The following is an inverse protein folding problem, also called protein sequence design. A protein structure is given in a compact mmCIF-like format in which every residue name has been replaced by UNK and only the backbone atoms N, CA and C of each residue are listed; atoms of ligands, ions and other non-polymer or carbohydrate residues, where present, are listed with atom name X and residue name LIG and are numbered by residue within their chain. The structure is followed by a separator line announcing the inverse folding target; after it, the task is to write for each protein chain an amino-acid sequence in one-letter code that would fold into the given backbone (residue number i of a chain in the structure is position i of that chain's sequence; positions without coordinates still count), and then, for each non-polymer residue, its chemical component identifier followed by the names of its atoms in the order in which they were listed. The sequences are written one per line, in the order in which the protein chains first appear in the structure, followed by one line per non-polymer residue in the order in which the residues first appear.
data_IF_760145289228
#
_entry.id   IF_760145289228
#
_cell.length_a   1.000
_cell.length_b   1.000
_cell.length_c   1.000
_cell.angle_alpha   90.00
_cell.angle_beta   90.00
_cell.angle_gamma   90.00
#
_symmetry.space_group_name_H-M   'P 1'
#
loop_
_entity.id
_entity.type
_entity.pdbx_description
1 polymer ?
#
# COMPACT_ATOMS: atom_id res chain seq x y z
N UNK A 1 24.21 45.35 10.65
CA UNK A 1 24.52 44.91 9.47
C UNK A 1 24.35 43.44 8.70
N UNK A 2 22.92 43.14 8.92
CA UNK A 2 22.50 41.87 9.01
C UNK A 2 22.14 41.95 7.48
N UNK A 3 22.64 41.32 6.14
CA UNK A 3 22.11 40.77 5.39
C UNK A 3 21.46 39.37 5.13
N UNK A 4 19.73 40.01 4.65
CA UNK A 4 19.32 39.17 4.75
C UNK A 4 19.34 38.46 2.95
N UNK A 5 19.67 37.52 3.12
CA UNK A 5 19.78 36.43 1.79
C UNK A 5 18.30 36.25 1.31
N UNK A 6 17.94 36.94 0.12
CA UNK A 6 16.89 36.56 -0.54
C UNK A 6 17.00 35.04 -1.03
N UNK A 7 16.64 33.90 -0.86
CA UNK A 7 16.68 32.52 -1.18
C UNK A 7 15.85 32.83 -2.24
N UNK A 8 16.09 33.04 -4.32
CA UNK A 8 15.10 32.71 -4.56
C UNK A 8 14.67 31.39 -5.50
N UNK A 9 13.64 30.80 -4.62
CA UNK A 9 13.51 29.42 -5.79
C UNK A 9 13.47 29.39 -7.21
N UNK A 10 14.66 29.01 -7.51
CA UNK A 10 14.80 27.88 -8.86
C UNK A 10 14.16 27.13 -8.92
N UNK A 11 12.59 27.20 -9.52
CA UNK A 11 11.84 25.99 -10.01
C UNK A 11 12.45 25.00 -10.68
N UNK A 12 13.29 23.99 -10.53
CA UNK A 12 13.91 23.20 -11.14
C UNK A 12 12.87 22.20 -12.01
N UNK A 13 12.07 22.53 -13.04
CA UNK A 13 11.52 21.15 -13.37
C UNK A 13 12.28 20.39 -13.62
N UNK A 14 12.23 19.46 -12.69
CA UNK A 14 12.95 18.19 -12.90
C UNK A 14 11.75 17.39 -13.31
N UNK A 15 12.02 16.44 -14.94
CA UNK A 15 11.19 15.90 -15.01
C UNK A 15 10.93 14.75 -14.71
N UNK A 16 10.18 14.79 -13.19
CA UNK A 16 9.72 13.54 -12.81
C UNK A 16 9.00 12.45 -14.04
N UNK A 17 9.92 11.23 -13.56
CA UNK A 17 8.79 10.04 -14.64
C UNK A 17 7.92 10.32 -14.31
N UNK A 18 6.51 10.53 -15.10
CA UNK A 18 5.23 10.76 -15.28
C UNK A 18 5.20 9.84 -14.24
N UNK A 19 4.26 10.23 -12.97
CA UNK A 19 3.39 9.13 -12.23
C UNK A 19 2.32 8.80 -12.85
N UNK A 20 2.23 7.89 -12.82
CA UNK A 20 0.67 7.06 -13.32
C UNK A 20 -0.33 7.84 -12.73
N UNK A 21 -0.80 8.77 -12.93
CA UNK A 21 -1.63 10.07 -12.73
C UNK A 21 -2.93 8.89 -12.36
N UNK A 22 -3.44 8.85 -10.72
CA UNK A 22 -4.22 8.09 -10.48
C UNK A 22 -5.45 8.67 -11.72
N UNK A 23 -5.77 7.12 -12.14
CA UNK A 23 -6.53 7.48 -13.50
C UNK A 23 -8.18 8.25 -12.94
N UNK A 24 -8.18 8.44 -11.70
CA UNK A 24 -9.56 8.63 -10.94
C UNK A 24 -9.54 9.95 -10.81
N UNK A 25 -8.42 11.16 -10.74
CA UNK A 25 -8.49 12.66 -10.60
C UNK A 25 -8.22 13.18 -11.87
N UNK A 26 -9.21 13.67 -12.41
CA UNK A 26 -9.38 15.00 -13.61
C UNK A 26 -8.14 15.68 -13.05
N UNK A 27 -7.20 15.93 -13.95
CA UNK A 27 -5.84 16.81 -13.75
C UNK A 27 -5.98 18.32 -13.05
N UNK A 28 -7.46 19.00 -13.08
CA UNK A 28 -7.75 20.06 -12.57
C UNK A 28 -8.09 20.06 -11.24
N UNK A 29 -7.74 18.58 -10.72
CA UNK A 29 -8.53 18.63 -8.93
C UNK A 29 -7.60 18.34 -7.92
N UNK A 30 -6.30 18.03 -8.92
CA UNK A 30 -5.27 17.15 -7.89
C UNK A 30 -3.95 18.06 -7.56
N UNK A 31 -3.40 17.82 -6.47
CA UNK A 31 -2.35 18.26 -6.25
C UNK A 31 -1.02 16.89 -5.97
N UNK A 32 0.05 17.09 -6.37
CA UNK A 32 0.70 16.11 -6.26
C UNK A 32 1.88 16.91 -4.95
N UNK A 33 2.06 16.17 -4.02
CA UNK A 33 3.13 16.77 -2.90
C UNK A 33 4.26 15.48 -2.98
N UNK A 34 4.95 16.18 -3.58
CA UNK A 34 6.40 14.82 -3.64
C UNK A 34 6.85 14.87 -2.09
N UNK A 35 7.38 13.76 -1.83
CA UNK A 35 8.37 13.34 -0.59
C UNK A 35 9.78 12.25 -1.28
N UNK A 36 9.69 11.17 -1.67
CA UNK A 36 10.78 11.19 -2.50
C UNK A 36 10.75 11.23 -3.89
N UNK A 37 12.19 11.93 -4.08
CA UNK A 37 12.47 12.42 -5.36
C UNK A 37 13.99 11.61 -6.09
N UNK A 38 13.57 10.46 -6.53
CA UNK A 38 15.03 9.44 -6.87
C UNK A 38 16.11 9.36 -5.69
N UNK A 39 15.62 9.17 -4.34
CA UNK A 39 16.27 8.38 -3.51
C UNK A 39 16.99 7.61 -3.80
N UNK A 40 18.97 7.00 -3.49
CA UNK A 40 19.44 5.99 -3.63
C UNK A 40 18.96 4.71 -2.65
N UNK A 41 18.66 3.73 -2.84
CA UNK A 41 18.95 2.88 -2.20
C UNK A 41 20.31 1.54 -2.70
N UNK A 42 20.31 1.29 -1.04
CA UNK A 42 21.99 0.44 -1.36
C UNK A 42 22.08 -0.76 -0.67
N UNK A 43 23.12 -1.91 -1.39
CA UNK A 43 22.82 -3.29 -0.44
C UNK A 43 22.24 -3.23 0.51
N UNK A 44 21.15 -3.70 1.14
CA UNK A 44 20.35 -4.10 2.23
C UNK A 44 21.38 -4.81 3.44
N UNK A 45 22.38 -5.49 3.14
CA UNK A 45 22.96 -6.22 3.63
C UNK A 45 24.39 -5.52 4.16
N UNK A 46 24.45 -4.23 3.45
CA UNK A 46 25.98 -3.53 4.15
C UNK A 46 25.79 -2.89 4.90
N UNK A 47 26.58 -2.30 6.12
CA UNK A 47 26.58 -1.29 6.64
C UNK A 47 26.61 0.29 5.90
N UNK A 48 26.03 1.26 6.12
CA UNK A 48 25.60 2.41 6.32
C UNK A 48 27.46 3.24 5.95
N UNK A 49 28.13 3.22 6.36
CA UNK A 49 30.00 3.05 6.37
C UNK A 49 30.34 3.06 5.07
N UNK A 50 29.38 1.88 3.92
CA UNK A 50 30.07 1.74 2.77
C UNK A 50 29.42 2.46 1.23
N UNK A 51 28.52 3.26 2.18
CA UNK A 51 27.71 4.03 1.05
C UNK A 51 27.92 5.72 1.85
N UNK A 52 28.96 6.34 1.97
CA UNK A 52 28.82 7.79 2.33
C UNK A 52 28.89 8.49 1.46
N UNK A 53 28.64 8.05 0.30
CA UNK A 53 28.56 9.37 -1.09
C UNK A 53 27.26 9.24 -1.19
N UNK A 54 26.03 8.48 -0.40
CA UNK A 54 24.78 8.52 -0.40
C UNK A 54 24.36 9.83 0.65
N UNK A 55 24.87 10.80 0.13
CA UNK A 55 24.38 11.97 0.86
C UNK A 55 22.63 11.93 0.87
N UNK A 56 22.36 11.35 2.10
CA UNK A 56 20.89 11.71 2.32
C UNK A 56 20.67 13.52 1.64
N UNK A 57 19.82 13.47 0.64
CA UNK A 57 19.14 14.98 0.31
C UNK A 57 18.82 15.44 1.50
N UNK A 58 18.94 17.12 1.99
CA UNK A 58 18.52 17.49 3.11
C UNK A 58 16.90 17.41 3.37
N UNK A 59 17.18 16.62 4.80
CA UNK A 59 15.89 16.25 4.79
C UNK A 59 15.46 14.58 4.60
N UNK A 60 16.24 14.02 4.55
CA UNK A 60 15.92 12.67 4.92
C UNK A 60 16.78 11.61 5.47
N UNK A 61 15.95 11.14 6.89
CA UNK A 61 16.55 10.50 7.59
C UNK A 61 17.19 8.91 7.13
N UNK A 62 18.02 8.36 6.83
CA UNK A 62 18.24 7.30 6.85
C UNK A 62 18.74 6.65 8.00
N UNK A 63 18.09 5.71 8.33
CA UNK A 63 18.06 4.26 9.26
C UNK A 63 19.35 3.24 8.93
N UNK A 64 19.24 2.65 8.01
CA UNK A 64 19.35 1.81 6.76
C UNK A 64 19.96 1.81 5.38
N UNK A 65 20.72 0.97 5.29
CA UNK A 65 20.49 1.02 3.23
C UNK A 65 19.40 1.08 2.64
N UNK A 66 18.23 0.89 2.62
CA UNK A 66 17.25 -0.34 2.66
C UNK A 66 15.91 0.86 3.19
N UNK A 67 16.06 1.85 4.51
CA UNK A 67 15.06 2.67 4.64
C UNK A 67 15.82 4.08 5.23
N UNK A 68 14.61 4.97 4.16
CA UNK A 68 14.37 6.28 4.78
C UNK A 68 13.41 6.47 4.88
N UNK A 69 13.32 7.88 5.72
CA UNK A 69 12.39 8.72 6.59
C UNK A 69 12.56 10.55 5.70
N UNK A 70 11.33 10.20 5.61
CA UNK A 70 11.19 12.24 5.32
C UNK A 70 9.96 12.70 6.48
N UNK A 71 10.37 13.70 7.27
CA UNK A 71 8.98 13.90 8.24
C UNK A 71 8.18 14.77 7.47
N UNK A 72 6.95 14.62 7.68
CA UNK A 72 5.67 15.38 6.88
C UNK A 72 5.43 16.44 7.31
N UNK A 73 6.05 17.84 6.96
CA UNK A 73 5.82 19.22 7.45
C UNK A 73 4.50 19.40 7.47
N UNK A 74 3.73 20.44 8.56
CA UNK A 74 2.71 20.57 8.90
C UNK A 74 2.13 21.84 7.72
N UNK A 75 2.82 22.31 6.70
CA UNK A 75 2.64 22.51 5.45
C UNK A 75 2.28 22.07 4.54
N UNK A 76 2.99 20.70 4.42
CA UNK A 76 2.52 19.25 3.59
C UNK A 76 1.72 18.84 3.94
N UNK A 77 1.20 18.53 4.98
CA UNK A 77 -0.19 17.86 5.98
C UNK A 77 -1.09 19.04 5.38
N UNK A 78 -1.14 20.33 5.94
CA UNK A 78 -2.57 20.90 5.69
C UNK A 78 -2.95 21.13 4.26
N UNK A 79 -1.80 20.81 3.42
CA UNK A 79 -2.44 20.56 1.50
C UNK A 79 -2.92 18.87 1.62
N UNK A 80 -3.13 18.08 2.50
CA UNK A 80 -3.97 16.76 2.59
C UNK A 80 -5.73 16.42 2.07
N UNK A 81 -6.12 16.32 1.09
CA UNK A 81 -7.59 16.52 0.73
C UNK A 81 -8.38 15.18 1.43
N UNK A 82 -9.37 15.07 0.87
CA UNK A 82 -10.04 14.06 1.24
C UNK A 82 -9.97 12.77 0.70
N UNK A 83 -9.30 12.94 -0.57
CA UNK A 83 -8.68 12.04 -1.82
C UNK A 83 -7.44 11.78 -1.38
N UNK A 84 -7.11 10.33 -1.31
CA UNK A 84 -5.47 10.33 -1.22
C UNK A 84 -5.14 9.11 -1.74
N UNK A 85 -4.11 9.26 -2.88
CA UNK A 85 -3.36 7.82 -3.18
C UNK A 85 -1.82 8.00 -3.11
N UNK A 86 -1.22 7.11 -2.64
CA UNK A 86 0.24 7.14 -2.27
C UNK A 86 0.60 6.50 -3.71
N UNK A 87 1.62 7.23 -4.16
CA UNK A 87 2.23 6.54 -5.59
C UNK A 87 3.47 6.65 -5.32
N UNK A 88 4.18 5.16 -5.66
CA UNK A 88 5.69 5.16 -5.49
C UNK A 88 6.15 4.78 -7.33
N UNK A 89 7.14 4.77 -7.69
CA UNK A 89 8.14 4.98 -8.19
C UNK A 89 8.91 3.82 -8.07
N UNK A 90 10.02 2.76 -8.59
CA UNK A 90 11.12 2.46 -8.86
C UNK A 90 11.66 2.14 -9.91
N UNK A 91 12.72 2.70 -9.65
CA UNK A 91 13.69 2.72 -10.72
C UNK A 91 14.72 1.70 -10.70
N UNK A 92 15.02 0.69 -11.45
CA UNK A 92 15.98 -0.33 -11.76
C UNK A 92 17.97 0.71 -11.51
N UNK A 93 18.67 0.04 -10.55
CA UNK A 93 19.89 0.07 -10.44
C UNK A 93 20.86 -1.40 -10.14
N UNK A 94 21.66 -1.79 -9.28
CA UNK A 94 22.32 -3.01 -9.51
C UNK A 94 22.03 -4.06 -8.61
N UNK A 95 20.86 -4.14 -9.17
CA UNK A 95 19.65 -5.73 -8.46
C UNK A 95 19.00 -5.90 -9.10
N UNK A 96 18.70 -7.06 -9.42
CA UNK A 96 17.89 -7.65 -11.10
C UNK A 96 17.02 -8.60 -10.34
N UNK A 97 16.65 -8.90 -9.03
CA UNK A 97 15.62 -9.65 -8.39
C UNK A 97 14.48 -9.24 -7.63
N UNK A 98 13.41 -9.66 -8.08
CA UNK A 98 12.16 -9.27 -6.90
C UNK A 98 12.58 -9.09 -5.54
N UNK A 99 12.17 -8.12 -4.87
CA UNK A 99 12.43 -7.73 -3.80
C UNK A 99 11.12 -6.92 -3.18
N UNK A 100 11.08 -7.04 -1.83
CA UNK A 100 10.10 -6.50 -0.94
C UNK A 100 10.11 -4.93 -0.89
N UNK A 101 9.53 -4.37 -1.10
CA UNK A 101 9.20 -2.88 -0.52
C UNK A 101 8.19 -2.33 -0.08
N UNK A 102 8.07 -1.42 0.87
CA UNK A 102 7.33 -0.46 1.87
C UNK A 102 7.37 0.43 1.90
N UNK A 103 6.02 1.46 2.14
CA UNK A 103 5.62 2.30 2.49
C UNK A 103 5.26 2.57 3.98
N UNK A 104 5.68 3.51 4.91
CA UNK A 104 5.54 3.10 6.32
C UNK A 104 5.37 4.61 7.06
N UNK A 105 4.71 4.78 8.31
CA UNK A 105 4.26 6.01 8.85
C UNK A 105 4.95 5.91 10.07
N UNK A 106 5.83 6.87 10.45
CA UNK A 106 6.25 6.35 11.81
C UNK A 106 5.53 7.32 12.75
N UNK A 107 4.85 6.99 13.78
CA UNK A 107 4.74 8.41 15.04
C UNK A 107 6.20 8.71 15.65
N UNK A 108 6.84 10.19 15.46
CA UNK A 108 7.89 10.19 16.46
C UNK A 108 7.10 11.33 17.51
N UNK A 109 8.11 10.92 18.44
CA UNK A 109 7.52 12.38 19.36
C UNK A 109 7.45 13.95 19.03
N UNK A 110 7.04 14.63 19.33
CA UNK A 110 6.38 16.12 18.61
C UNK A 110 8.03 16.90 19.15
N UNK A 111 8.71 17.26 18.09
CA UNK A 111 9.75 18.12 18.10
C UNK A 111 10.78 17.18 18.34
N UNK A 112 10.82 15.96 17.82
CA UNK A 112 12.36 14.72 17.91
C UNK A 112 13.04 15.19 16.27
N UNK A 113 13.79 15.55 16.25
CA UNK A 113 14.97 15.96 14.96
C UNK A 113 15.25 14.63 14.54
N UNK A 114 15.37 13.45 15.26
CA UNK A 114 15.69 11.67 14.58
C UNK A 114 14.41 11.06 15.43
N UNK A 115 14.92 9.77 15.04
CA UNK A 115 14.04 8.83 15.82
C UNK A 115 14.91 7.31 15.76
N UNK A 116 15.10 6.66 16.60
CA UNK A 116 15.06 4.89 16.05
C UNK A 116 13.73 4.30 15.86
N UNK A 117 13.56 3.55 15.00
CA UNK A 117 12.74 2.62 14.07
C UNK A 117 12.48 1.84 15.73
N UNK A 118 13.10 1.32 16.67
CA UNK A 118 13.03 0.22 17.50
C UNK A 118 11.42 1.20 18.58
N UNK A 119 11.74 2.35 18.71
CA UNK A 119 11.53 3.47 19.79
C UNK A 119 10.31 3.85 19.69
N UNK A 120 9.58 3.96 18.41
CA UNK A 120 8.65 4.31 18.06
C UNK A 120 7.53 3.31 17.31
N UNK A 121 6.27 4.20 17.57
CA UNK A 121 4.73 3.09 17.07
C UNK A 121 5.11 3.51 15.09
N UNK A 122 5.01 2.34 15.10
CA UNK A 122 4.85 2.92 12.75
C UNK A 122 4.00 1.78 12.41
N UNK A 123 3.56 1.99 11.27
CA UNK A 123 2.48 1.29 10.85
C UNK A 123 2.88 1.09 9.28
N UNK A 124 2.64 0.09 8.44
CA UNK A 124 2.81 -0.50 7.16
C UNK A 124 1.42 0.31 6.41
N UNK A 125 2.15 1.25 5.19
CA UNK A 125 0.13 1.83 4.69
C UNK A 125 0.80 1.05 3.43
N UNK A 126 1.50 0.53 2.83
CA UNK A 126 1.54 -0.31 1.90
C UNK A 126 2.76 -1.23 1.75
N UNK A 127 2.36 -2.42 0.78
CA UNK A 127 3.81 -3.05 0.39
C UNK A 127 3.57 -3.52 -1.46
N UNK A 128 4.93 -3.26 -1.70
CA UNK A 128 5.19 -4.06 -2.94
C UNK A 128 6.02 -5.14 -3.51
N UNK A 129 6.36 -5.52 -4.26
CA UNK A 129 6.97 -6.19 -4.98
C UNK A 129 8.16 -5.67 -6.23
N UNK A 130 9.39 -5.60 -6.11
CA UNK A 130 9.64 -5.40 -7.13
C UNK A 130 10.16 -6.27 -8.38
N UNK A 131 9.72 -5.60 -9.65
CA UNK A 131 9.98 -6.75 -10.76
C UNK A 131 11.87 -7.32 -10.78
N UNK A 132 11.72 -8.15 -11.67
CA UNK A 132 13.06 -9.10 -12.13
C UNK A 132 13.65 -7.94 -13.30
N UNK A 133 14.09 -7.15 -13.23
CA UNK A 133 14.80 -5.78 -13.94
C UNK A 133 15.91 -5.65 -14.16
N UNK A 134 16.28 -5.38 -15.70
CA UNK A 134 17.61 -4.96 -16.26
C UNK A 134 17.53 -3.18 -16.43
N UNK A 135 18.54 -2.36 -15.57
CA UNK A 135 18.50 -1.19 -15.94
C UNK A 135 18.99 -0.64 -17.08
N UNK A 136 19.36 -1.18 -18.40
CA UNK A 136 19.84 -1.18 -19.22
C UNK A 136 18.91 -1.39 -20.30
N UNK A 137 17.61 -1.52 -19.84
CA UNK A 137 16.67 -2.15 -20.59
C UNK A 137 15.12 -1.17 -20.47
N UNK A 138 14.18 -0.76 -21.20
CA UNK A 138 13.35 -0.21 -20.62
C UNK A 138 11.61 -1.25 -20.81
N UNK A 139 10.77 -0.94 -19.70
CA UNK A 139 10.55 -0.19 -18.52
C UNK A 139 12.41 -0.84 -17.81
N UNK A 140 12.38 0.70 -17.20
CA UNK A 140 13.24 0.62 -15.83
C UNK A 140 12.75 0.97 -15.33
N UNK A 141 11.72 1.49 -15.09
CA UNK A 141 11.24 1.74 -14.22
C UNK A 141 9.44 1.17 -13.53
N UNK A 142 9.23 1.14 -12.89
CA UNK A 142 7.66 0.43 -12.20
C UNK A 142 7.39 1.71 -11.16
N UNK A 143 5.56 1.13 -11.61
CA UNK A 143 4.90 2.46 -10.63
C UNK A 143 4.09 0.81 -9.52
N UNK A 144 3.92 1.86 -8.81
CA UNK A 144 2.98 1.18 -7.74
C UNK A 144 1.91 2.48 -7.04
N UNK A 145 0.70 2.06 -6.98
CA UNK A 145 -0.31 3.20 -6.13
C UNK A 145 -1.15 2.15 -5.59
N UNK A 146 -1.53 3.08 -4.54
CA UNK A 146 -2.31 2.72 -3.19
C UNK A 146 -3.40 3.92 -3.28
N UNK A 147 -4.59 3.07 -3.38
CA UNK A 147 -5.68 4.17 -2.71
C UNK A 147 -5.82 4.32 -1.04
N UNK A 148 -5.60 5.49 -0.83
CA UNK A 148 -5.57 5.35 1.25
C UNK A 148 -6.34 6.76 1.36
N UNK A 149 -7.31 7.35 1.37
CA UNK A 149 -8.94 8.04 1.53
C UNK A 149 -8.50 7.68 2.81
N UNK A 150 -8.80 6.89 3.77
CA UNK A 150 -8.74 6.61 5.01
C UNK A 150 -8.16 6.88 5.93
N UNK A 151 -6.53 7.24 4.96
CA UNK A 151 -5.76 7.34 5.60
C UNK A 151 -6.07 9.52 6.59
N UNK A 152 -6.63 10.17 5.12
CA UNK A 152 -6.83 11.09 4.99
C UNK A 152 -7.04 11.75 6.42
N UNK A 153 -8.10 11.21 7.15
CA UNK A 153 -8.79 12.08 8.63
C UNK A 153 -7.41 11.99 9.70
N UNK A 154 -6.25 10.38 9.26
CA UNK A 154 -5.59 10.86 10.79
C UNK A 154 -4.35 11.57 10.06
N UNK A 155 -4.08 11.78 9.37
CA UNK A 155 -3.04 12.72 8.54
C UNK A 155 -3.44 13.90 9.02
N UNK A 156 -4.73 14.52 9.07
CA UNK A 156 -5.66 15.74 9.35
C UNK A 156 -5.96 15.83 10.86
N UNK A 157 -5.38 14.92 11.70
CA UNK A 157 -5.86 14.66 13.30
C UNK A 157 -5.01 15.48 13.71
N UNK A 158 -5.68 16.81 14.57
CA UNK A 158 -5.26 17.78 15.14
C UNK A 158 -4.42 17.12 16.50
N UNK A 159 -4.93 16.04 17.14
CA UNK A 159 -4.93 15.78 18.44
C UNK A 159 -3.29 14.75 18.14
N UNK A 160 -3.51 13.90 17.28
CA UNK A 160 -2.50 12.74 16.73
C UNK A 160 -0.95 13.83 16.55
N UNK A 161 -1.21 14.96 15.54
CA UNK A 161 -0.38 15.89 15.28
C UNK A 161 0.12 16.89 16.25
N UNK A 162 -0.65 17.28 17.78
CA UNK A 162 0.02 17.80 18.63
C UNK A 162 0.87 16.57 19.63
N UNK A 163 0.98 15.51 19.57
CA UNK A 163 1.55 14.34 19.96
C UNK A 163 2.84 13.85 19.80
N UNK A 164 2.65 13.79 17.88
CA UNK A 164 3.71 13.47 17.11
C UNK A 164 4.11 14.24 15.70
N UNK A 165 5.01 14.24 15.43
CA UNK A 165 5.56 14.28 14.07
C UNK A 165 5.01 13.11 13.02
N UNK A 166 4.37 13.53 12.08
CA UNK A 166 4.19 12.08 11.41
C UNK A 166 5.64 12.14 10.22
N UNK A 167 6.10 11.17 10.51
CA UNK A 167 7.40 11.01 9.28
C UNK A 167 6.91 9.74 8.07
N UNK A 168 6.80 10.21 7.06
CA UNK A 168 6.90 8.92 5.99
C UNK A 168 8.52 7.92 5.64
N UNK A 169 7.86 6.94 5.77
CA UNK A 169 8.66 6.07 5.52
C UNK A 169 8.95 5.12 4.24
N UNK A 170 9.69 5.40 3.06
CA UNK A 170 10.12 4.38 1.89
C UNK A 170 11.32 3.28 2.73
N UNK A 171 10.95 2.19 2.27
CA UNK A 171 11.90 0.56 2.45
C UNK A 171 12.07 0.30 1.00
N UNK A 172 13.12 -0.23 0.16
CA UNK A 172 13.34 -1.01 -0.62
C UNK A 172 14.91 -1.70 -0.37
N UNK A 173 14.49 -2.66 0.27
CA UNK A 173 15.45 -3.97 0.08
C UNK A 173 16.09 -4.53 -1.10
N UNK A 174 17.51 -4.37 -1.40
CA UNK A 174 18.03 -4.89 -2.83
C UNK A 174 19.30 -5.45 -2.38
N UNK A 175 19.78 -6.38 -3.00
CA UNK A 175 21.48 -6.58 -2.91
C UNK A 175 22.10 -7.25 -4.00
N UNK A 176 22.85 -6.37 -4.46
CA UNK A 176 23.45 -6.33 -6.03
C UNK A 176 24.59 -7.19 -6.50
N UNK A 177 24.45 -8.61 -5.94
CA UNK A 177 25.82 -9.88 -5.93
C UNK A 177 25.25 -10.17 -7.10
N UNK A 178 24.36 -10.54 -7.38
CA UNK A 178 23.60 -10.96 -8.85
C UNK A 178 23.60 -10.45 -9.91
N UNK A 179 23.14 -8.76 -10.07
CA UNK A 179 23.47 -8.24 -11.05
C UNK A 179 24.92 -7.48 -10.97
N UNK A 180 26.10 -7.62 -9.81
CA UNK A 180 27.07 -7.10 -10.97
C UNK A 180 27.57 -8.55 -11.57
N UNK A 181 27.61 -9.53 -11.42
CA UNK A 181 27.97 -10.44 -12.27
C UNK A 181 27.04 -10.60 -13.64
N UNK A 182 25.82 -10.28 -13.55
CA UNK A 182 24.87 -10.42 -15.01
C UNK A 182 24.46 -9.20 -15.50
N UNK A 183 24.60 -7.65 -14.97
CA UNK A 183 23.85 -6.76 -15.49
C UNK A 183 25.41 -5.78 -16.53
N UNK A 184 25.29 -5.55 -17.47
CA UNK A 184 26.50 -4.66 -17.76
C UNK A 184 26.56 -3.70 -16.74
N UNK A 185 27.47 -3.04 -16.20
CA UNK A 185 27.72 -1.84 -16.10
C UNK A 185 27.16 -1.83 -14.12
N UNK A 186 27.15 -2.92 -13.82
CA UNK A 186 27.05 -2.82 -12.41
C UNK A 186 28.24 -3.54 -11.70
N UNK A 187 29.14 -4.11 -12.56
CA UNK A 187 30.34 -4.57 -11.70
C UNK A 187 30.83 -3.92 -10.53
N UNK A 188 30.89 -4.04 -9.24
CA UNK A 188 31.92 -3.48 -8.24
C UNK A 188 30.49 -2.23 -7.59
N UNK A 189 29.59 -1.95 -8.39
CA UNK A 189 28.36 -1.12 -7.92
C UNK A 189 27.53 -1.75 -6.42
N UNK A 190 26.96 -0.88 -5.94
CA UNK A 190 26.21 -1.29 -4.69
C UNK A 190 25.10 -0.67 -4.15
N UNK A 191 24.40 0.11 -5.43
CA UNK A 191 22.94 0.95 -5.49
C UNK A 191 22.55 0.03 -6.05
N UNK A 192 21.29 0.02 -5.80
CA UNK A 192 20.25 -1.30 -5.75
C UNK A 192 18.84 -0.67 -6.53
N UNK A 193 18.59 0.67 -6.25
CA UNK A 193 17.37 0.64 -6.67
C UNK A 193 16.86 2.51 -6.70
N UNK A 194 16.25 3.02 -7.13
CA UNK A 194 15.95 4.36 -6.97
C UNK A 194 14.70 4.44 -6.41
N UNK A 195 13.95 5.27 -5.72
CA UNK A 195 13.00 5.33 -4.93
C UNK A 195 12.48 6.69 -5.31
N UNK A 196 11.22 7.31 -5.64
CA UNK A 196 10.18 8.08 -5.81
C UNK A 196 9.10 7.80 -4.56
N UNK A 197 8.87 9.03 -4.24
CA UNK A 197 7.33 8.63 -3.67
C UNK A 197 6.56 10.04 -3.65
N UNK A 198 5.01 10.05 -3.91
CA UNK A 198 4.53 10.85 -3.82
C UNK A 198 2.96 10.37 -3.31
N UNK A 199 2.14 12.11 -2.93
CA UNK A 199 1.21 11.38 -2.57
C UNK A 199 0.51 12.77 -3.18
N UNK A 200 -0.84 11.85 -3.58
CA UNK A 200 -1.76 12.54 -4.96
C UNK A 200 -2.60 12.85 -4.06
N UNK A 201 -3.44 14.21 -4.02
CA UNK A 201 -4.58 14.23 -2.77
C UNK A 201 -5.62 15.08 -4.13
N UNK A 202 -6.77 15.57 -3.46
CA UNK A 202 -7.80 16.48 -3.86
C UNK A 202 -7.07 17.94 -3.75
N UNK A 203 -7.45 18.94 -4.18
CA UNK A 203 -6.28 20.06 -4.46
C UNK A 203 -7.32 20.70 -2.96
N UNK A 204 -8.21 20.41 -2.98
CA UNK A 204 -9.61 21.08 -1.80
C UNK A 204 -9.03 20.38 -0.10
N UNK A 205 -8.39 20.99 0.66
CA UNK A 205 -7.61 20.23 1.87
C UNK A 205 -8.89 19.61 2.96
N UNK A 206 -8.80 18.51 3.48
CA UNK A 206 -9.94 17.53 3.69
C UNK A 206 -10.06 18.98 5.76
N UNK A 207 -11.01 18.62 5.76
CA UNK A 207 -11.42 19.14 7.11
C UNK A 207 -10.07 18.52 8.30
N UNK A 208 -10.17 19.67 9.23
CA UNK A 208 -9.43 18.70 10.20
C UNK A 208 -10.05 18.01 11.16
N UNK A 209 -9.91 16.82 11.44
CA UNK A 209 -10.33 16.03 12.80
C UNK A 209 -10.21 15.99 14.01
N UNK A 210 -10.33 15.68 14.84
CA UNK A 210 -9.82 15.65 16.26
C UNK A 210 -10.53 14.29 16.54
N UNK A 211 -9.84 13.57 18.06
CA UNK A 211 -9.88 12.37 18.57
C UNK A 211 -10.63 11.44 17.54
N UNK A 212 -9.61 10.69 16.51
CA UNK A 212 -9.68 9.76 15.59
C UNK A 212 -8.58 9.07 16.92
N UNK A 213 -9.36 7.43 16.71
CA UNK A 213 -8.39 6.47 17.26
C UNK A 213 -7.54 5.54 16.11
N UNK A 214 -5.85 5.62 16.21
CA UNK A 214 -4.96 5.23 15.95
C UNK A 214 -4.35 3.88 16.99
N UNK A 215 -4.75 2.17 16.77
CA UNK A 215 -3.72 1.14 17.02
C UNK A 215 -2.79 0.42 16.27
N UNK A 216 -1.59 1.12 16.46
CA UNK A 216 -0.89 0.09 15.65
C UNK A 216 -0.73 -1.16 16.66
N UNK A 217 -1.15 -2.65 15.52
CA UNK A 217 -1.49 -3.43 16.37
C UNK A 217 -0.41 -5.28 16.11
N UNK A 218 0.30 -4.60 14.59
CA UNK A 218 1.65 -5.56 14.18
C UNK A 218 2.16 -4.83 13.06
N UNK A 219 3.71 -4.48 13.98
CA UNK A 219 4.76 -3.61 13.52
C UNK A 219 5.70 -4.84 14.04
N UNK A 220 6.78 -5.16 13.55
CA UNK A 220 7.37 -6.29 14.12
C UNK A 220 9.09 -5.38 13.99
N UNK A 221 9.58 -5.88 14.66
CA UNK A 221 11.27 -5.65 14.75
C UNK A 221 11.37 -4.21 13.57
N UNK A 222 12.50 -3.88 14.98
CA UNK A 222 12.80 -2.62 13.79
C UNK A 222 13.71 -2.63 12.82
N UNK A 223 14.33 -4.24 12.76
CA UNK A 223 14.66 -4.29 11.24
C UNK A 223 14.37 -5.04 9.96
N UNK A 224 13.28 -5.82 10.27
CA UNK A 224 12.32 -5.82 9.35
C UNK A 224 10.82 -5.49 9.90
N UNK A 225 9.96 -5.15 8.76
CA UNK A 225 8.82 -4.18 9.23
C UNK A 225 7.76 -5.07 9.20
N UNK A 226 8.15 -6.14 9.71
CA UNK A 226 6.74 -7.52 9.71
C UNK A 226 6.99 -7.61 10.49
N UNK A 227 5.47 -8.65 10.91
CA UNK A 227 5.97 -9.60 12.00
C UNK A 227 4.96 -10.96 11.15
N UNK A 228 5.81 -12.43 11.51
CA UNK A 228 5.93 -13.34 10.57
C UNK A 228 4.24 -13.98 11.11
N UNK A 229 3.27 -14.80 10.22
CA UNK A 229 2.64 -15.73 10.43
C UNK A 229 2.88 -16.81 11.18
N UNK A 230 4.11 -17.33 10.38
CA UNK A 230 5.05 -18.14 10.61
C UNK A 230 6.65 -18.13 11.75
N UNK A 231 5.95 -17.75 12.74
CA UNK A 231 6.98 -17.17 13.47
C UNK A 231 8.56 -18.62 14.05
N UNK A 232 9.71 -17.82 13.29
CA UNK A 232 10.67 -18.51 13.91
C UNK A 232 11.15 -19.19 14.99
N UNK A 233 10.25 -18.86 15.64
CA UNK A 233 10.57 -18.89 17.19
C UNK A 233 9.81 -19.93 17.73
N UNK A 234 8.52 -19.96 17.26
CA UNK A 234 7.26 -20.78 17.81
C UNK A 234 6.84 -21.94 16.65
N UNK A 235 7.47 -23.00 17.04
CA UNK A 235 7.61 -24.37 16.32
C UNK A 235 6.10 -24.80 15.56
N UNK A 236 5.34 -24.22 15.40
CA UNK A 236 3.49 -24.60 15.56
C UNK A 236 2.98 -24.07 13.99
N UNK A 237 4.36 -24.03 12.95
CA UNK A 237 3.54 -23.75 11.58
C UNK A 237 4.23 -24.75 10.54
N UNK A 238 4.86 -26.29 10.95
CA UNK A 238 5.11 -26.98 10.39
C UNK A 238 4.08 -28.27 10.13
N UNK A 239 3.15 -28.31 10.69
CA UNK A 239 2.01 -28.86 10.51
C UNK A 239 0.78 -28.52 9.77
N UNK A 240 0.39 -29.43 9.08
CA UNK A 240 -1.44 -28.62 8.85
C UNK A 240 -2.09 -28.58 9.63
N UNK A 241 -3.12 -27.00 9.86
CA UNK A 241 -3.49 -26.70 10.09
C UNK A 241 -2.88 -25.60 11.95
N UNK A 242 -1.52 -25.20 11.64
CA UNK A 242 -0.80 -25.22 12.62
C UNK A 242 -0.53 -23.23 12.02
N UNK A 243 -0.54 -23.10 11.13
CA UNK A 243 -0.24 -21.88 10.36
C UNK A 243 -1.82 -20.89 10.48
N UNK A 244 -1.46 -20.36 12.05
CA UNK A 244 -2.75 -19.48 12.67
C UNK A 244 -2.02 -18.84 13.81
N UNK A 245 -2.58 -17.60 14.06
CA UNK A 245 -2.10 -16.71 14.79
C UNK A 245 -3.05 -15.33 15.05
N UNK A 246 -3.27 -15.58 17.00
CA UNK A 246 -4.13 -14.71 17.19
C UNK A 246 -3.42 -13.18 17.65
N UNK A 247 -3.80 -12.25 17.45
CA UNK A 247 -2.93 -10.94 17.56
C UNK A 247 -4.19 -9.89 18.52
N UNK A 248 -4.06 -9.36 19.85
CA UNK A 248 -4.73 -8.69 20.44
C UNK A 248 -4.29 -7.23 20.56
N UNK A 249 -4.78 -6.43 20.62
CA UNK A 249 -5.03 -5.19 20.88
C UNK A 249 -5.75 -4.46 21.30
N UNK A 250 -5.45 -3.17 22.45
CA UNK A 250 -6.48 -2.56 22.91
C UNK A 250 -7.12 -1.63 22.22
N UNK A 251 -8.37 -0.90 22.39
CA UNK A 251 -9.01 0.32 22.06
C UNK A 251 -9.67 0.90 23.35
N UNK A 252 -8.52 2.16 23.16
CA UNK A 252 -8.73 3.02 24.70
C UNK A 252 -10.11 3.80 24.85
N UNK A 253 -10.81 3.55 23.33
CA UNK A 253 -12.58 4.08 23.84
C UNK A 253 -13.09 3.66 22.54
N UNK A 254 -15.07 4.01 22.75
CA UNK A 254 -15.31 3.62 21.85
C UNK A 254 -15.58 4.24 20.61
N UNK A 255 -15.83 3.81 19.49
CA UNK A 255 -15.84 4.25 18.27
C UNK A 255 -17.39 3.77 17.44
N UNK A 256 -17.61 4.79 16.52
CA UNK A 256 -19.22 4.55 16.09
C UNK A 256 -18.65 4.08 14.42
N UNK A 257 -17.40 3.91 14.08
CA UNK A 257 -16.65 3.85 12.85
C UNK A 257 -15.49 3.08 12.93
N UNK A 258 -15.07 1.32 12.72
CA UNK A 258 -13.93 1.26 12.92
C UNK A 258 -13.47 0.43 11.68
N UNK A 259 -11.98 0.15 11.11
CA UNK A 259 -11.91 -0.46 10.51
C UNK A 259 -10.27 -0.68 10.50
N UNK A 260 -9.70 -2.23 10.46
CA UNK A 260 -8.73 -2.41 10.32
C UNK A 260 -7.70 -2.71 9.21
N UNK A 261 -6.68 -2.03 8.51
CA UNK A 261 -6.06 -2.59 7.76
C UNK A 261 -5.06 -3.50 7.58
N UNK A 262 -5.45 -4.61 7.11
CA UNK A 262 -4.06 -5.94 7.21
C UNK A 262 -3.72 -6.55 5.64
N UNK A 263 -2.24 -5.98 6.06
CA UNK A 263 -1.31 -6.48 4.93
C UNK A 263 -1.21 -7.81 4.98
N UNK A 264 -0.77 -9.21 3.90
CA UNK A 264 -0.28 -10.00 4.34
C UNK A 264 0.71 -10.69 2.77
N UNK A 265 1.24 -11.50 3.23
CA UNK A 265 2.41 -12.03 1.82
C UNK A 265 2.67 -13.19 2.02
N UNK A 266 3.37 -13.95 1.10
CA UNK A 266 3.94 -15.15 1.39
C UNK A 266 5.25 -15.03 0.71
N UNK A 267 6.40 -15.30 1.34
CA UNK A 267 7.90 -15.55 0.49
C UNK A 267 8.90 -16.15 1.13
N UNK A 268 9.44 -16.79 -0.01
CA UNK A 268 10.69 -18.09 0.43
C UNK A 268 10.05 -19.23 -0.20
N UNK A 269 10.44 -20.09 -0.86
CA UNK A 269 10.10 -21.24 -1.24
C UNK A 269 9.66 -22.26 -0.47
N UNK A 270 10.55 -22.56 0.58
CA UNK A 270 10.91 -23.71 1.19
C UNK A 270 10.80 -24.90 0.57
N UNK A 271 10.46 -26.24 1.42
CA UNK A 271 10.77 -27.18 0.53
C UNK A 271 9.31 -27.56 0.42
N UNK A 272 7.99 -26.92 0.56
CA UNK A 272 6.86 -27.15 0.50
C UNK A 272 6.32 -25.99 -0.59
N UNK A 273 6.97 -25.42 -1.20
CA UNK A 273 6.87 -23.64 -1.75
C UNK A 273 5.86 -22.82 -1.89
N UNK A 274 5.49 -22.66 -0.25
CA UNK A 274 4.22 -21.58 -0.06
C UNK A 274 4.54 -20.52 -0.45
N UNK A 275 5.23 -19.61 -0.87
CA UNK A 275 5.14 -18.75 -2.11
C UNK A 275 4.88 -18.76 -3.47
N UNK A 276 5.22 -20.21 -3.45
CA UNK A 276 4.05 -20.55 -5.03
C UNK A 276 2.93 -20.96 -4.33
N UNK A 277 2.50 -21.10 -4.04
CA UNK A 277 0.66 -21.55 -3.50
C UNK A 277 0.18 -21.04 -2.37
N UNK A 278 -1.05 -20.29 -3.66
CA UNK A 278 -2.25 -19.53 -2.92
C UNK A 278 -3.03 -20.41 -2.11
N UNK A 279 -2.80 -20.43 -1.07
CA UNK A 279 -3.53 -20.63 -0.07
C UNK A 279 -5.09 -19.76 0.17
N UNK A 280 -5.92 -20.68 0.87
CA UNK A 280 -7.50 -19.66 1.65
C UNK A 280 -6.74 -19.15 2.73
N UNK A 281 -7.53 -17.83 3.06
CA UNK A 281 -6.88 -17.47 4.05
C UNK A 281 -8.09 -16.86 4.87
N UNK A 282 -8.06 -17.23 6.22
CA UNK A 282 -9.57 -16.58 7.06
C UNK A 282 -9.39 -15.82 8.03
N UNK A 283 -9.87 -14.65 7.91
CA UNK A 283 -9.89 -13.32 9.10
C UNK A 283 -10.66 -13.70 10.06
N UNK A 284 -10.62 -13.86 11.72
CA UNK A 284 -11.79 -13.54 12.63
C UNK A 284 -11.34 -12.63 13.50
N UNK A 285 -12.53 -11.72 13.75
CA UNK A 285 -12.64 -10.78 14.82
C UNK A 285 -13.06 -11.35 15.75
N UNK A 286 -12.87 -10.71 17.03
CA UNK A 286 -13.54 -11.23 18.20
C UNK A 286 -14.12 -12.69 18.19
N UNK A 287 -13.29 -13.82 17.66
CA UNK A 287 -14.01 -14.74 16.81
C UNK A 287 -14.99 -15.12 16.28
N UNK A 288 -15.55 -13.99 15.21
CA UNK A 288 -16.38 -14.17 14.04
C UNK A 288 -15.48 -14.06 12.75
N UNK A 289 -15.95 -14.60 12.06
CA UNK A 289 -15.30 -14.57 10.57
C UNK A 289 -15.63 -13.30 9.59
N UNK A 290 -14.88 -12.26 9.56
CA UNK A 290 -15.16 -11.61 9.07
C UNK A 290 -14.52 -11.01 7.37
N UNK A 291 -13.54 -12.18 7.16
CA UNK A 291 -12.49 -12.30 5.81
C UNK A 291 -12.40 -13.65 5.15
N UNK A 292 -12.27 -13.54 4.56
CA UNK A 292 -11.89 -15.04 3.40
C UNK A 292 -11.46 -14.82 2.39
N UNK A 293 -9.96 -14.90 2.13
CA UNK A 293 -9.61 -14.63 0.64
C UNK A 293 -8.34 -15.69 0.26
N UNK A 294 -8.21 -14.99 -0.67
CA UNK A 294 -6.79 -16.41 -1.75
C UNK A 294 -5.98 -15.23 -2.51
N UNK A 295 -4.85 -14.66 -1.25
CA UNK A 295 -3.82 -13.79 -2.03
C UNK A 295 -3.66 -13.94 -3.63
N UNK A 296 -2.86 -13.05 -4.22
CA UNK A 296 -2.37 -13.01 -5.33
C UNK A 296 -3.11 -12.33 -6.54
N UNK A 297 -3.18 -12.16 -7.80
CA UNK A 297 -3.54 -12.19 -9.16
C UNK A 297 -4.25 -13.25 -9.70
N UNK A 298 -4.69 -13.41 -10.39
CA UNK A 298 -5.11 -14.86 -11.25
C UNK A 298 -4.37 -14.62 -12.21
N UNK A 299 -3.87 -13.52 -12.56
CA UNK A 299 -2.77 -13.37 -13.79
C UNK A 299 -1.87 -12.02 -13.41
N UNK A 300 -0.54 -12.31 -13.92
CA UNK A 300 0.24 -11.31 -13.68
C UNK A 300 1.00 -11.11 -14.83
N UNK A 301 0.40 -10.85 -15.71
CA UNK A 301 0.38 -10.55 -17.70
C UNK A 301 0.58 -9.06 -17.88
N UNK A 302 -0.47 -8.54 -16.44
CA UNK A 302 0.34 -6.84 -16.41
C UNK A 302 1.16 -6.31 -16.23
N UNK A 303 2.06 -7.04 -15.82
CA UNK A 303 3.09 -6.73 -15.09
C UNK A 303 4.57 -7.50 -15.53
N UNK A 304 4.34 -8.24 -16.52
CA UNK A 304 5.28 -9.02 -17.45
C UNK A 304 6.09 -7.96 -18.19
N UNK A 305 6.06 -6.58 -18.34
CA UNK A 305 6.25 -5.46 -19.17
C UNK A 305 8.10 -5.08 -18.51
N UNK A 306 7.55 -5.47 -16.60
CA UNK A 306 8.28 -4.52 -16.07
C UNK A 306 9.34 -5.70 -15.48
N UNK A 307 9.19 -6.81 -16.34
CA UNK A 307 10.54 -8.06 -16.37
C UNK A 307 11.23 -8.09 -16.75
N UNK A 308 12.02 -7.14 -17.12
CA UNK A 308 12.78 -6.91 -18.14
C UNK A 308 14.36 -7.55 -18.10
N UNK A 309 14.88 -8.22 -16.92
CA UNK A 309 16.14 -8.99 -17.01
C UNK A 309 15.90 -10.30 -16.92
N UNK A 310 17.32 -10.92 -17.70
CA UNK A 310 17.44 -12.55 -18.30
C UNK A 310 17.54 -13.23 -16.81
N UNK A 311 17.31 -13.67 -15.36
CA UNK A 311 17.53 -14.79 -14.80
C UNK A 311 17.07 -16.29 -14.37
N UNK A 312 16.50 -16.33 -15.31
CA UNK A 312 16.07 -18.12 -16.16
C UNK A 312 14.63 -17.87 -15.40
N UNK A 313 14.13 -17.15 -14.87
CA UNK A 313 12.84 -17.24 -13.94
C UNK A 313 11.81 -16.37 -14.97
N UNK A 314 12.06 -15.41 -15.20
CA UNK A 314 11.32 -14.14 -16.12
C UNK A 314 11.94 -14.15 -17.63
N UNK A 315 12.87 -14.27 -17.98
CA UNK A 315 14.00 -13.81 -18.56
C UNK A 315 13.56 -14.54 -20.21
N UNK A 316 14.70 -14.58 -20.83
CA UNK A 316 14.18 -15.13 -22.62
C UNK A 316 13.61 -16.68 -22.74
N UNK A 317 13.67 -17.51 -21.40
CA UNK A 317 12.58 -18.25 -21.22
C UNK A 317 11.64 -18.18 -21.18
N UNK A 318 11.05 -18.12 -22.72
CA UNK A 318 9.31 -17.91 -22.53
C UNK A 318 8.50 -18.95 -21.63
N UNK A 319 8.39 -18.24 -20.23
CA UNK A 319 7.81 -18.96 -19.27
C UNK A 319 6.12 -18.68 -20.26
N UNK A 320 5.79 -19.96 -20.42
CA UNK A 320 4.42 -20.20 -21.14
C UNK A 320 3.38 -18.73 -20.37
N UNK A 321 2.33 -18.54 -21.11
CA UNK A 321 1.16 -17.76 -20.83
C UNK A 321 0.82 -18.59 -19.67
N UNK A 322 0.21 -19.49 -19.37
CA UNK A 322 -0.27 -20.08 -18.35
C UNK A 322 0.79 -19.82 -17.37
N UNK A 323 1.84 -19.85 -16.88
CA UNK A 323 2.70 -19.51 -16.41
C UNK A 323 2.62 -17.48 -15.76
N UNK A 324 2.48 -17.19 -16.39
CA UNK A 324 1.73 -15.95 -16.44
C UNK A 324 0.46 -15.55 -15.60
N UNK A 325 -0.31 -16.48 -15.43
CA UNK A 325 -1.76 -16.50 -15.31
C UNK A 325 -1.46 -16.78 -13.67
N UNK A 326 -0.94 -17.30 -13.30
CA UNK A 326 -1.38 -17.56 -11.58
C UNK A 326 -0.18 -17.68 -11.00
N UNK A 327 0.71 -17.11 -10.87
CA UNK A 327 2.51 -16.91 -10.82
C UNK A 327 2.59 -17.35 -9.06
N UNK A 328 1.91 -16.66 -8.52
CA UNK A 328 2.16 -17.14 -6.96
C UNK A 328 1.32 -16.33 -6.25
N UNK A 329 1.54 -16.26 -4.15
CA UNK A 329 0.80 -14.97 -3.74
C UNK A 329 0.91 -14.01 -4.29
N UNK A 330 1.79 -13.20 -5.09
CA UNK A 330 1.91 -12.11 -5.72
C UNK A 330 2.30 -11.98 -6.77
N UNK A 331 2.42 -11.10 -7.49
CA UNK A 331 3.07 -10.93 -8.72
C UNK A 331 4.58 -9.74 -8.92
N UNK A 332 5.40 -10.00 -9.56
CA UNK A 332 6.65 -9.37 -9.73
C UNK A 332 6.49 -8.25 -9.78
N UNK A 333 6.34 -6.85 -9.97
CA UNK A 333 6.23 -5.46 -10.32
C UNK A 333 5.00 -5.19 -10.15
N UNK A 334 4.30 -5.83 -8.90
CA UNK A 334 2.40 -5.49 -8.82
C UNK A 334 2.76 -4.72 -7.10
N UNK A 335 1.68 -4.39 -5.96
CA UNK A 335 1.23 -4.26 -5.01
C UNK A 335 1.31 -5.31 -4.36
N UNK A 336 1.72 -5.75 -3.12
CA UNK A 336 0.56 -6.48 -2.18
C UNK A 336 -1.34 -5.73 -1.65
N UNK A 337 -2.46 -6.07 -2.01
CA UNK A 337 -3.52 -5.49 -1.79
C UNK A 337 -3.35 -5.40 -0.36
N UNK A 338 -3.64 -3.88 0.45
CA UNK A 338 -4.54 -3.50 1.18
C UNK A 338 -5.93 -4.67 1.61
N UNK A 339 -6.09 -4.68 2.76
CA UNK A 339 -7.26 -5.29 2.86
C UNK A 339 -7.88 -4.50 4.03
N UNK A 340 -8.85 -3.94 3.47
CA UNK A 340 -9.63 -2.76 4.64
C UNK A 340 -11.08 -4.19 5.11
N UNK A 341 -10.90 -4.12 6.28
CA UNK A 341 -11.70 -4.59 6.86
C UNK A 341 -12.35 -4.13 8.00
N UNK A 342 -13.62 -3.64 7.32
CA UNK A 342 -14.79 -2.81 8.08
C UNK A 342 -15.61 -3.58 9.56
N UNK A 343 -15.30 -2.98 10.38
CA UNK A 343 -15.49 -3.21 11.93
C UNK A 343 -17.10 -2.99 12.17
N UNK A 344 -17.81 -1.49 11.72
CA UNK A 344 -18.75 -0.15 12.59
C UNK A 344 -18.54 0.05 13.61
N UNK A 345 -19.23 0.43 14.63
CA UNK A 345 -19.12 0.23 15.89
C UNK A 345 -18.24 -0.80 16.86
N UNK A 346 -16.72 0.08 17.71
CA UNK A 346 -16.42 -0.86 18.23
C UNK A 346 -16.07 -0.60 19.57
N UNK A 347 -16.38 -0.68 20.85
CA UNK A 347 -15.98 -0.57 22.13
C UNK A 347 -14.85 -0.36 22.82
N UNK A 348 -14.95 0.48 23.64
CA UNK A 348 -13.43 0.30 24.40
C UNK A 348 -13.30 -1.03 24.99
N UNK A 349 -11.83 -1.45 24.78
CA UNK A 349 -11.25 -2.91 25.81
C UNK A 349 -10.54 -3.80 24.69
N UNK A 350 -10.09 -4.86 24.87
CA UNK A 350 -8.91 -5.69 24.16
C UNK A 350 -10.10 -7.01 23.29
N UNK A 351 -9.55 -6.49 22.05
CA UNK A 351 -10.08 -6.84 21.22
C UNK A 351 -9.12 -8.13 20.02
N UNK A 352 -9.40 -8.79 19.47
CA UNK A 352 -8.39 -10.15 19.21
C UNK A 352 -8.96 -10.22 17.40
N UNK A 353 -7.61 -10.38 16.55
CA UNK A 353 -7.66 -10.69 15.13
C UNK A 353 -7.06 -12.18 15.05
N UNK A 354 -7.67 -13.13 14.71
CA UNK A 354 -6.75 -14.47 14.01
C UNK A 354 -6.49 -14.33 12.61
N UNK A 355 -5.48 -14.54 12.65
CA UNK A 355 -5.44 -14.78 11.07
C UNK A 355 -4.86 -16.27 10.61
N UNK A 356 -6.07 -17.56 10.16
CA UNK A 356 -5.63 -18.77 9.68
C UNK A 356 -5.57 -19.08 8.36
N UNK A 357 -4.54 -19.91 8.00
CA UNK A 357 -3.83 -20.32 6.43
C UNK A 357 -4.11 -22.06 6.71
N UNK A 358 -5.10 -22.43 7.07
CA UNK A 358 -4.97 -24.19 7.28
C UNK A 358 -3.99 -24.86 6.68
N UNK A 359 -3.99 -24.70 5.07
CA UNK A 359 -3.40 -25.52 4.32
C UNK A 359 -1.65 -25.36 4.39
N UNK A 360 -1.20 -24.33 4.92
CA UNK A 360 0.22 -23.64 4.74
C UNK A 360 0.99 -24.27 5.57
N UNK A 361 2.03 -25.00 5.25
CA UNK A 361 3.05 -25.32 6.06
C UNK A 361 3.98 -24.90 5.85
N UNK A 362 5.11 -24.51 6.34
CA UNK A 362 6.53 -24.09 7.17
C UNK A 362 7.53 -24.83 7.60
N UNK A 363 7.89 -25.50 6.79
CA UNK A 363 9.08 -26.96 7.63
C UNK A 363 10.09 -25.99 7.98
N UNK A 364 10.83 -26.28 9.64
CA UNK A 364 11.80 -25.84 10.17
C UNK A 364 11.42 -24.15 10.73
N UNK A 365 10.52 -23.19 10.23
CA UNK A 365 10.20 -22.10 9.87
C UNK A 365 10.83 -21.85 8.86
N UNK A 366 11.30 -22.46 7.87
CA UNK A 366 12.00 -22.05 6.70
C UNK A 366 10.42 -20.97 5.75
N UNK A 367 11.02 -19.80 4.86
CA UNK A 367 9.70 -19.06 4.67
C UNK A 367 9.78 -17.92 5.02
N UNK A 368 9.16 -17.23 4.68
CA UNK A 368 8.77 -15.48 5.12
C UNK A 368 6.99 -15.31 5.25
N UNK A 369 6.26 -15.19 6.17
CA UNK A 369 5.14 -15.00 6.05
C UNK A 369 4.35 -13.43 7.16
N UNK A 370 4.87 -12.57 6.30
CA UNK A 370 4.88 -10.91 6.73
C UNK A 370 3.44 -10.53 7.19
N UNK A 371 2.94 -10.35 8.09
CA UNK A 371 1.91 -9.75 8.73
C UNK A 371 2.01 -8.31 8.75
N UNK A 372 1.13 -7.06 8.93
CA UNK A 372 1.33 -6.01 9.53
C UNK A 372 -0.42 -6.08 9.58
N UNK A 373 -0.93 -5.17 10.54
CA UNK A 373 -2.05 -4.90 10.90
C UNK A 373 -2.00 -3.33 11.68
N UNK A 374 -2.74 -2.23 11.27
CA UNK A 374 -3.31 -1.23 12.62
C UNK A 374 -5.05 -1.28 12.33
N UNK A 375 -5.17 -0.86 13.47
CA UNK A 375 -6.87 -0.52 13.61
C UNK A 375 -7.10 1.06 13.63
N UNK A 376 -7.94 1.70 13.10
CA UNK A 376 -8.62 3.24 13.02
C UNK A 376 -10.10 3.56 13.06
N UNK A 377 -10.11 3.95 13.95
CA UNK A 377 -11.57 4.27 14.67
C UNK A 377 -12.39 5.73 14.43
N UNK A 378 -13.41 5.83 14.43
CA UNK A 378 -13.39 7.47 14.43
C UNK A 378 -14.90 8.01 15.23
N UNK A 379 -14.54 8.70 16.44
CA UNK A 379 -15.83 8.67 17.60
C UNK A 379 -17.25 9.78 16.86
N UNK A 380 -17.12 9.85 15.65
CA UNK A 380 -17.83 11.06 14.69
C UNK A 380 -18.73 10.13 13.62
N UNK A 381 -18.23 8.74 13.68
CA UNK A 381 -18.84 8.54 12.44
C UNK A 381 -17.92 8.67 11.02
N UNK A 382 -16.95 9.07 10.69
CA UNK A 382 -16.13 9.95 9.53
C UNK A 382 -14.90 9.18 9.51
N UNK A 383 -14.75 8.19 9.24
CA UNK A 383 -13.65 7.42 8.64
C UNK A 383 -14.35 7.38 6.93
N UNK A 384 -13.55 7.78 6.02
CA UNK A 384 -13.95 7.52 5.15
C UNK A 384 -14.05 6.24 4.24
N UNK A 385 -15.50 5.88 4.81
CA UNK A 385 -15.30 4.47 4.73
C UNK A 385 -15.92 4.31 3.06
N UNK A 386 -15.14 3.27 2.41
CA UNK A 386 -15.56 2.98 0.96
C UNK A 386 -16.69 2.12 0.55
N UNK A 387 -17.50 2.10 2.03
CA UNK A 387 -18.90 1.78 2.37
C UNK A 387 -19.55 2.39 3.17
N UNK A 388 -19.82 3.96 3.63
CA UNK A 388 -21.01 3.77 4.34
C UNK A 388 -22.06 3.10 4.08
N UNK A 389 -22.87 2.44 5.26
CA UNK A 389 -23.63 1.44 5.20
C UNK A 389 -25.21 2.01 4.45
N UNK A 390 -25.08 0.89 3.44
CA UNK A 390 -26.09 1.51 2.02
C UNK A 390 -27.52 1.43 2.82
N UNK A 391 -27.97 2.96 2.94
CA UNK A 391 -29.14 3.40 3.65
C UNK A 391 -29.73 3.26 1.89
N UNK A 392 -30.52 1.56 2.06
CA UNK A 392 -31.45 1.68 0.74
C UNK A 392 -32.12 3.31 0.45
N UNK A 393 -31.85 3.87 -0.30
CA UNK A 393 -32.53 5.40 -0.33
C UNK A 393 -33.53 4.70 -1.39
N UNK A 394 -34.95 4.35 -1.18
CA UNK A 394 -35.86 4.08 -2.16
C UNK A 394 -36.00 5.58 -3.28
N UNK A 395 -35.84 6.11 -3.05
CA UNK A 395 -35.80 7.28 -4.15
C UNK A 395 -34.50 7.45 -4.58
N UNK A 396 -33.36 6.37 -4.43
CA UNK A 396 -32.07 6.78 -5.09
C UNK A 396 -32.32 6.76 -6.48
N UNK A 397 -32.28 7.83 -7.52
CA UNK A 397 -32.51 8.58 -9.02
C UNK A 397 -31.03 7.67 -9.99
N UNK A 398 -30.51 6.48 -9.22
CA UNK A 398 -29.83 6.34 -10.75
C UNK A 398 -29.95 4.72 -10.86
N UNK A 399 -29.87 4.37 -12.06
CA UNK A 399 -29.96 3.02 -12.80
C UNK A 399 -28.53 2.61 -13.25
N UNK A 400 -27.95 1.21 -12.99
CA UNK A 400 -27.20 0.79 -13.21
C UNK A 400 -27.23 -0.26 -14.09
N UNK A 401 -26.87 -0.21 -15.30
CA UNK A 401 -26.89 -1.51 -16.39
C UNK A 401 -25.69 -1.80 -17.00
N UNK A 402 -25.68 -3.28 -17.11
CA UNK A 402 -24.85 -3.59 -18.07
C UNK A 402 -24.89 -4.12 -19.28
N UNK A 403 -23.94 -4.16 -19.98
CA UNK A 403 -23.96 -4.53 -21.23
C UNK A 403 -22.59 -5.05 -21.87
N UNK A 404 -22.80 -6.04 -22.20
CA UNK A 404 -21.16 -6.65 -22.41
C UNK A 404 -20.13 -6.25 -21.35
N UNK A 405 -19.91 -6.25 -20.38
CA UNK A 405 -18.89 -6.02 -19.62
C UNK A 405 -19.19 -4.94 -18.99
N UNK A 406 -19.84 -3.93 -19.52
CA UNK A 406 -19.39 -2.07 -19.52
C UNK A 406 -20.88 -1.88 -18.62
N UNK A 407 -20.60 -1.39 -17.11
CA UNK A 407 -21.01 -1.00 -16.21
C UNK A 407 -21.22 0.87 -17.01
N UNK A 408 -22.79 0.68 -17.22
CA UNK A 408 -22.77 2.39 -17.42
C UNK A 408 -24.03 3.04 -15.95
N UNK A 409 -23.57 3.86 -15.38
CA UNK A 409 -25.02 4.10 -14.78
C UNK A 409 -25.50 5.55 -15.66
N UNK A 410 -26.79 5.46 -15.22
CA UNK A 410 -27.75 6.31 -15.69
C UNK A 410 -28.40 7.31 -14.56
N UNK A 411 -28.01 8.61 -14.90
CA UNK A 411 -28.61 9.63 -13.39
C UNK A 411 -29.12 10.92 -14.06
N UNK A 412 -30.17 11.65 -13.59
CA UNK A 412 -30.17 13.23 -13.54
C UNK A 412 -29.32 14.14 -12.79
N UNK A 413 -28.75 13.23 -11.71
CA UNK A 413 -27.82 14.19 -10.79
C UNK A 413 -26.57 14.61 -11.32
N UNK A 414 -25.95 15.93 -10.57
CA UNK A 414 -24.57 16.04 -11.24
C UNK A 414 -23.23 15.04 -10.30
N UNK A 415 -23.16 14.63 -11.23
CA UNK A 415 -22.18 13.52 -10.44
C UNK A 415 -20.75 14.01 -10.47
N UNK A 416 -20.19 14.02 -9.24
CA UNK A 416 -18.56 14.56 -8.55
C UNK A 416 -18.09 13.36 -9.21
N UNK A 417 -18.59 11.70 -8.36
CA UNK A 417 -17.10 11.11 -8.52
C UNK A 417 -18.35 9.66 -8.92
N UNK A 418 -17.17 8.28 -9.60
CA UNK A 418 -18.39 7.28 -9.20
C UNK A 418 -17.35 6.11 -9.12
N UNK A 419 -17.37 4.99 -8.36
CA UNK A 419 -16.60 4.10 -8.06
C UNK A 419 -17.30 3.03 -8.22
N UNK A 420 -16.55 1.80 -8.21
CA UNK A 420 -16.92 0.38 -8.28
C UNK A 420 -16.03 -0.48 -7.55
N UNK A 421 -16.65 -1.04 -6.35
CA UNK A 421 -15.89 -1.63 -5.56
C UNK A 421 -16.27 -3.43 -5.68
N UNK A 422 -15.32 -4.31 -5.78
CA UNK A 422 -15.73 -5.63 -5.24
C UNK A 422 -16.50 -5.98 -3.99
N UNK A 423 -16.99 -6.97 -3.45
CA UNK A 423 -17.64 -7.27 -2.86
C UNK A 423 -16.81 -7.34 -1.22
N UNK A 424 -15.47 -7.15 -1.18
CA UNK A 424 -14.37 -7.22 -0.86
C UNK A 424 -14.11 -5.60 -0.21
N UNK A 425 -14.97 -4.93 -0.84
CA UNK A 425 -14.50 -3.89 -0.69
C UNK A 425 -13.54 -3.04 -1.31
N UNK A 426 -13.06 -3.62 -2.53
CA UNK A 426 -11.38 -2.87 -2.88
C UNK A 426 -12.42 -2.00 -4.13
N UNK A 427 -11.94 -1.29 -3.90
CA UNK A 427 -12.14 -0.08 -5.35
C UNK A 427 -11.18 -1.02 -6.55
N UNK A 428 -12.20 -1.07 -7.37
CA UNK A 428 -11.58 -1.18 -9.02
C UNK A 428 -11.93 -0.50 -9.70
N UNK A 429 -12.37 0.61 -9.70
CA UNK A 429 -12.38 1.79 -10.67
C UNK A 429 -13.03 3.19 -10.30
N UNK A 430 -12.23 4.37 -10.06
CA UNK A 430 -12.76 5.55 -9.99
C UNK A 430 -12.60 6.41 -10.45
N UNK A 431 -13.43 7.38 -10.90
CA UNK A 431 -13.43 8.74 -12.15
C UNK A 431 -14.30 9.69 -11.78
N UNK A 432 -13.80 10.92 -12.20
CA UNK A 432 -14.70 11.97 -12.22
C UNK A 432 -15.91 12.14 -13.14
N UNK A 433 -17.32 12.28 -12.30
CA UNK A 433 -18.35 12.38 -13.19
C UNK A 433 -18.67 10.97 -13.88
N UNK A 434 -19.71 11.27 -14.55
CA UNK A 434 -20.65 10.37 -14.95
C UNK A 434 -19.55 9.73 -16.49
N UNK A 435 -19.44 7.91 -16.55
CA UNK A 435 -18.56 7.47 -17.50
C UNK A 435 -18.90 6.10 -17.41
N UNK A 436 -18.80 5.30 -18.60
CA UNK A 436 -18.74 4.27 -18.63
C UNK A 436 -17.49 3.21 -18.05
N UNK A 437 -17.93 1.88 -16.97
CA UNK A 437 -16.90 1.27 -16.54
C UNK A 437 -16.50 -0.06 -17.30
N UNK A 438 -15.94 0.42 -17.92
CA UNK A 438 -15.48 -1.14 -19.08
C UNK A 438 -14.35 -2.08 -17.49
N UNK A 439 -15.45 -3.24 -17.66
CA UNK A 439 -15.35 -4.57 -17.07
C UNK A 439 -15.37 -5.64 -17.23
N UNK A 440 -14.71 -5.64 -18.19
CA UNK A 440 -14.46 -6.38 -19.75
C UNK A 440 -13.11 -7.58 -18.69
N UNK A 441 -12.32 -7.13 -17.69
CA UNK A 441 -11.13 -7.98 -17.78
C UNK A 441 -11.79 -8.17 -15.82
N UNK A 442 -12.75 -7.70 -15.22
CA UNK A 442 -13.05 -8.70 -14.09
C UNK A 442 -13.82 -9.90 -13.83
N UNK A 443 -13.71 -10.10 -12.72
CA UNK A 443 -14.36 -11.64 -12.33
C UNK A 443 -16.19 -11.43 -12.77
N UNK A 444 -16.85 -12.99 -13.29
CA UNK A 444 -17.88 -12.65 -13.33
C UNK A 444 -18.18 -12.51 -11.10
N UNK A 445 -19.10 -11.65 -11.23
CA UNK A 445 -19.74 -11.61 -9.49
C UNK A 445 -20.58 -10.42 -9.04
N UNK A 446 -20.63 -10.07 -7.73
CA UNK A 446 -20.98 -8.78 -7.27
C UNK A 446 -19.91 -7.80 -7.52
N UNK A 447 -20.44 -6.64 -7.99
CA UNK A 447 -20.11 -5.54 -7.59
C UNK A 447 -21.01 -4.33 -6.71
N UNK A 448 -20.00 -3.43 -6.03
CA UNK A 448 -20.57 -2.19 -5.55
C UNK A 448 -20.52 -0.97 -6.71
N UNK A 449 -21.65 -0.46 -7.28
CA UNK A 449 -21.37 0.86 -7.70
C UNK A 449 -21.52 2.11 -7.05
N UNK A 450 -20.90 3.22 -6.49
CA UNK A 450 -21.29 4.09 -5.51
C UNK A 450 -20.69 5.89 -6.42
N UNK A 451 -21.98 6.53 -6.38
CA UNK A 451 -21.98 7.89 -6.79
C UNK A 451 -21.75 8.89 -5.62
N UNK A 452 -20.92 10.00 -5.96
CA UNK A 452 -21.24 11.21 -4.82
C UNK A 452 -21.67 12.43 -5.73
N UNK A 453 -22.53 12.62 -5.54
CA UNK A 453 -23.51 13.79 -6.41
C UNK A 453 -22.94 14.95 -5.83
N UNK A 454 -22.83 16.73 -6.46
CA UNK A 454 -22.90 17.74 -6.40
C UNK A 454 -23.59 18.54 -5.33
N UNK A 455 -24.66 18.03 -4.46
CA UNK A 455 -25.39 18.03 -3.45
C UNK A 455 -25.11 17.12 -1.99
N UNK A 456 -23.83 16.72 -2.09
CA UNK A 456 -23.14 15.90 -1.07
C UNK A 456 -23.97 14.70 -0.85
N UNK A 457 -24.45 14.14 -1.50
CA UNK A 457 -25.33 12.71 -1.21
C UNK A 457 -23.97 11.91 -1.94
N UNK A 458 -23.73 10.67 -0.85
CA UNK A 458 -23.31 9.38 -1.56
C UNK A 458 -24.54 8.36 -1.85
N UNK A 459 -24.66 7.37 -2.97
CA UNK A 459 -25.71 6.39 -3.03
C UNK A 459 -24.72 5.63 -4.03
N UNK A 460 -24.90 4.01 -3.25
CA UNK A 460 -24.51 3.11 -3.86
C UNK A 460 -25.53 1.84 -4.03
N UNK A 461 -25.20 1.39 -5.68
CA UNK A 461 -26.00 0.43 -6.21
C UNK A 461 -25.35 -1.11 -6.55
N UNK A 462 -25.93 -2.32 -6.06
CA UNK A 462 -25.77 -3.26 -6.42
C UNK A 462 -25.35 -3.74 -7.87
N UNK A 463 -24.23 -4.06 -8.43
CA UNK A 463 -24.28 -4.98 -9.82
C UNK A 463 -24.17 -6.26 -9.93
N UNK A 464 -24.29 -7.14 -11.33
CA UNK A 464 -23.77 -8.52 -11.13
C UNK A 464 -23.28 -8.61 -12.55
N UNK A 465 -22.16 -8.77 -12.66
CA UNK A 465 -21.30 -8.99 -14.00
C UNK A 465 -21.69 -10.66 -14.32
N UNK A 466 -21.76 -10.89 -14.87
CA UNK A 466 -22.25 -12.16 -16.01
C UNK A 466 -21.21 -13.12 -16.88
#
# INVERSE_FOLDING_TARGET
MIKKLMLSALAVTSLAPAAIAADWLGDDHTVTLNVFNGAIFYDGYAGLDRNLEADADDGILRHRNSLYAVPLTDEFLSQIGEKLDVSVVVEACCDNYDRIGNVNLALVPKGAETYNTADVQRLELGRFITPFMDMNRQPNQVPYSYWMDYLSPILRDANLRAEYDLWLELEIFGVPYAANQQISGCAGRNDVFKGYLDFITSDEPAPLTENNVLVPMVMKNPEYIRNNLNNYQEAATDEIGKTRKTYTFTVPRDVEDAQIVLITSNHGADVNGEEYNRRDHFVYYDGELILEYKPGRTSCEPFRKYNTQRNGIYGDYKRTDRGWQSFSNWCPGDVIDNRILHLGPVTAGEHSVVIDVPDAVFYNNDGDFPVSMFFQGSIAGMLPSSIDSVEFDPTAVFTVSTDGRVISVNTDRSVLWLEVHDMAGRCLRRQAGLGDVDATRWAAGTYLVTIDDADGYRTTQKVVLK
#
